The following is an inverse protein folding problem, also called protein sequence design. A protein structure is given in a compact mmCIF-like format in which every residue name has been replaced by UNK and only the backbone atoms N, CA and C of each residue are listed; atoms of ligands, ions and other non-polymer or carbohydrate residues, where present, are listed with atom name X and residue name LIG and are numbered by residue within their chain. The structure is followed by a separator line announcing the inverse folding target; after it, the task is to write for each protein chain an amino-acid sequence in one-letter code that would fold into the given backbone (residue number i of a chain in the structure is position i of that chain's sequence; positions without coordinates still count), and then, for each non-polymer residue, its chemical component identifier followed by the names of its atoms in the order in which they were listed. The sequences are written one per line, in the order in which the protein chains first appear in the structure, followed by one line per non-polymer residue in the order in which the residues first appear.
data_IF_496316595402
#
_entry.id   IF_496316595402
#
_cell.length_a   1.000
_cell.length_b   1.000
_cell.length_c   1.000
_cell.angle_alpha   90.00
_cell.angle_beta   90.00
_cell.angle_gamma   90.00
#
_symmetry.space_group_name_H-M   'P 1'
#
loop_
_entity.id
_entity.type
_entity.pdbx_description
1 polymer ?
#
# COMPACT_ATOMS: atom_id res chain seq x y z
N UNK A 1 -52.00 -34.59 21.65
CA UNK A 1 -52.78 -35.29 21.86
C UNK A 1 -53.30 -35.94 20.06
N UNK A 2 -53.73 -34.73 18.80
CA UNK A 2 -53.80 -35.23 17.80
C UNK A 2 -52.24 -35.64 16.63
N UNK A 3 -51.23 -35.55 17.26
CA UNK A 3 -50.04 -35.92 16.62
C UNK A 3 -49.62 -37.72 17.01
N UNK A 4 -49.69 -37.62 17.83
CA UNK A 4 -49.39 -39.27 18.92
C UNK A 4 -50.33 -40.14 18.34
N UNK A 5 -51.83 -39.62 18.21
CA UNK A 5 -52.52 -40.41 17.03
C UNK A 5 -52.60 -40.91 16.01
N UNK A 6 -51.96 -40.14 15.30
CA UNK A 6 -51.53 -39.80 13.88
C UNK A 6 -50.15 -40.67 13.60
N UNK A 7 -48.97 -40.92 14.36
CA UNK A 7 -47.89 -41.32 14.49
C UNK A 7 -47.46 -42.62 14.73
N UNK A 8 -47.88 -42.92 16.18
CA UNK A 8 -47.52 -43.71 16.98
C UNK A 8 -46.68 -44.04 17.71
N UNK A 9 -45.48 -43.25 17.49
CA UNK A 9 -43.72 -42.58 17.93
C UNK A 9 -43.47 -41.55 17.79
N UNK A 10 -43.11 -41.00 19.09
CA UNK A 10 -42.44 -39.65 18.84
C UNK A 10 -41.47 -39.39 18.20
N UNK A 11 -40.54 -40.22 17.95
CA UNK A 11 -39.33 -40.08 17.50
C UNK A 11 -38.86 -39.85 16.37
N UNK A 12 -39.88 -39.93 15.45
CA UNK A 12 -39.57 -39.79 13.99
C UNK A 12 -40.41 -38.79 12.98
N UNK A 13 -41.55 -38.29 13.95
CA UNK A 13 -43.04 -37.26 13.76
C UNK A 13 -42.42 -36.20 12.66
N UNK A 14 -40.87 -35.75 12.58
CA UNK A 14 -40.64 -34.56 11.98
C UNK A 14 -40.35 -35.56 10.48
N UNK A 15 -39.56 -36.37 10.13
CA UNK A 15 -39.20 -36.95 8.71
C UNK A 15 -40.39 -37.43 8.23
N UNK A 16 -41.34 -37.91 9.03
CA UNK A 16 -42.73 -38.08 8.25
C UNK A 16 -43.42 -37.19 7.69
N UNK A 17 -43.52 -36.75 8.51
CA UNK A 17 -44.42 -35.21 8.27
C UNK A 17 -43.72 -34.06 6.50
N UNK A 18 -42.60 -34.17 7.01
CA UNK A 18 -41.57 -33.63 6.24
C UNK A 18 -41.53 -34.88 4.70
N UNK A 19 -42.06 -36.41 4.53
CA UNK A 19 -41.95 -37.21 3.49
C UNK A 19 -43.42 -36.56 3.06
N UNK A 20 -44.54 -36.54 4.28
CA UNK A 20 -45.86 -36.36 3.11
C UNK A 20 -46.27 -34.91 2.80
N UNK A 21 -44.90 -33.97 3.32
CA UNK A 21 -45.30 -32.83 2.55
C UNK A 21 -44.48 -32.18 1.46
N UNK A 22 -43.65 -33.79 1.01
CA UNK A 22 -42.49 -33.05 -0.33
C UNK A 22 -41.61 -32.49 0.19
N UNK A 23 -41.19 -31.91 1.46
CA UNK A 23 -40.75 -30.33 1.72
C UNK A 23 -40.09 -30.71 3.11
N UNK A 24 -38.67 -29.97 3.20
CA UNK A 24 -38.05 -30.19 4.48
C UNK A 24 -38.63 -29.32 5.76
N UNK A 25 -39.08 -30.13 6.84
CA UNK A 25 -39.53 -29.26 7.59
C UNK A 25 -38.42 -28.69 8.70
N UNK A 26 -38.37 -26.93 8.28
CA UNK A 26 -37.50 -25.65 9.30
C UNK A 26 -38.87 -25.00 9.51
N UNK A 27 -38.16 -24.12 10.56
CA UNK A 27 -37.96 -23.06 10.82
C UNK A 27 -38.40 -21.99 9.34
N UNK A 28 -39.24 -21.04 9.61
CA UNK A 28 -39.71 -20.45 7.93
C UNK A 28 -38.19 -19.27 8.12
N UNK A 29 -37.98 -18.63 7.04
CA UNK A 29 -36.68 -17.63 7.41
C UNK A 29 -37.81 -15.91 8.29
N UNK A 30 -36.67 -15.44 9.07
CA UNK A 30 -37.41 -14.30 9.48
C UNK A 30 -37.58 -13.22 8.25
N UNK A 31 -36.73 -13.02 7.53
CA UNK A 31 -36.24 -12.40 6.93
C UNK A 31 -36.10 -13.09 5.03
N UNK A 32 -36.68 -11.96 4.58
CA UNK A 32 -37.35 -12.42 2.96
C UNK A 32 -35.53 -12.50 1.92
N UNK A 33 -35.49 -13.26 1.32
CA UNK A 33 -33.97 -12.83 0.39
C UNK A 33 -34.10 -12.02 -0.40
N UNK A 34 -35.13 -10.98 -0.74
CA UNK A 34 -35.32 -9.53 -0.86
C UNK A 34 -34.60 -8.66 -0.14
N UNK A 35 -34.47 -8.83 0.76
CA UNK A 35 -34.28 -8.18 1.97
C UNK A 35 -32.56 -8.15 1.78
N UNK A 36 -32.40 -9.63 2.05
CA UNK A 36 -31.04 -9.73 1.83
C UNK A 36 -29.65 -9.17 0.63
N UNK A 37 -30.79 -9.67 -0.65
CA UNK A 37 -30.68 -8.78 -1.49
C UNK A 37 -30.40 -7.17 -1.98
N UNK A 38 -30.78 -6.60 -1.60
CA UNK A 38 -30.79 -5.10 -1.37
C UNK A 38 -29.77 -4.45 -0.25
N UNK A 39 -29.24 -5.46 0.74
CA UNK A 39 -28.53 -5.22 1.71
C UNK A 39 -26.97 -5.05 0.74
N UNK A 40 -26.40 -5.73 -1.21
CA UNK A 40 -25.82 -5.38 -1.56
C UNK A 40 -25.69 -4.36 -2.49
N UNK A 41 -26.81 -3.76 -2.40
CA UNK A 41 -26.60 -2.14 -3.24
C UNK A 41 -26.18 -0.96 -2.09
N UNK A 42 -25.57 0.01 -2.99
CA UNK A 42 -25.23 1.06 -1.91
C UNK A 42 -26.54 2.46 -2.08
N UNK A 43 -27.03 2.13 -2.66
CA UNK A 43 -28.69 2.79 -2.48
C UNK A 43 -29.25 2.39 -1.54
N UNK A 44 -29.42 1.14 -1.16
CA UNK A 44 -30.48 0.22 -0.23
C UNK A 44 -29.54 0.35 0.97
N UNK A 45 -28.25 0.30 0.79
CA UNK A 45 -27.04 -0.41 2.28
C UNK A 45 -26.27 0.55 2.25
N UNK A 46 -26.39 1.86 2.82
CA UNK A 46 -24.99 2.75 2.25
C UNK A 46 -23.83 2.81 3.41
N UNK A 47 -24.15 1.89 4.31
CA UNK A 47 -23.19 1.12 5.08
C UNK A 47 -22.27 0.08 5.30
N UNK A 48 -22.35 -0.30 3.45
CA UNK A 48 -22.21 -1.77 3.18
C UNK A 48 -20.56 -1.80 3.61
N UNK A 49 -20.02 -1.26 3.52
CA UNK A 49 -18.51 -1.16 3.98
C UNK A 49 -18.40 -1.65 5.52
N UNK A 50 -19.34 -1.25 6.37
CA UNK A 50 -19.21 -1.28 7.83
C UNK A 50 -19.38 -2.42 8.61
N UNK A 51 -19.19 -3.00 9.51
CA UNK A 51 -19.78 -4.60 10.36
C UNK A 51 -20.77 -4.59 10.24
N UNK A 52 -21.30 -6.05 9.88
CA UNK A 52 -22.91 -6.71 10.24
C UNK A 52 -23.65 -5.73 11.08
N UNK A 53 -22.85 -5.89 12.50
CA UNK A 53 -23.97 -5.29 13.40
C UNK A 53 -23.93 -3.63 12.91
N UNK A 54 -23.28 -3.06 12.54
CA UNK A 54 -24.18 -1.78 11.88
C UNK A 54 -24.76 -2.00 11.59
N UNK A 55 -24.78 -2.71 9.96
CA UNK A 55 -25.82 -2.92 8.93
C UNK A 55 -27.00 -3.11 9.12
N UNK A 56 -27.16 -3.60 10.73
CA UNK A 56 -28.30 -4.45 11.16
C UNK A 56 -28.93 -3.42 11.76
N UNK A 57 -28.00 -2.60 12.62
CA UNK A 57 -29.28 -1.31 13.29
C UNK A 57 -29.68 0.43 12.30
N UNK A 58 -28.42 -0.14 11.00
CA UNK A 58 -28.77 1.20 9.89
C UNK A 58 -30.03 0.55 9.22
N UNK A 59 -30.02 -0.44 8.68
CA UNK A 59 -30.84 -1.17 7.49
C UNK A 59 -32.20 -1.59 8.34
N UNK A 60 -32.66 -1.45 9.90
CA UNK A 60 -32.99 -2.49 10.45
C UNK A 60 -33.86 -4.07 10.55
N UNK A 61 -32.53 -4.83 10.49
CA UNK A 61 -32.30 -5.43 10.48
C UNK A 61 -33.48 -6.20 11.12
N UNK A 62 -34.44 -7.44 11.82
CA UNK A 62 -34.57 -8.13 12.98
C UNK A 62 -34.25 -9.63 13.30
N UNK A 63 -32.29 -9.55 12.74
CA UNK A 63 -31.52 -10.65 12.97
C UNK A 63 -30.02 -10.24 13.91
N UNK A 64 -29.62 -11.23 14.41
CA UNK A 64 -28.55 -11.33 14.92
C UNK A 64 -27.18 -11.27 14.13
N UNK A 65 -26.13 -10.66 14.25
CA UNK A 65 -24.90 -10.82 13.44
C UNK A 65 -24.21 -12.32 13.20
N UNK A 66 -24.80 -13.18 13.86
CA UNK A 66 -24.18 -14.74 12.99
C UNK A 66 -25.59 -15.27 12.46
N UNK A 67 -27.09 -14.56 13.07
CA UNK A 67 -27.94 -14.95 12.14
C UNK A 67 -28.02 -14.58 10.48
N UNK A 68 -27.26 -13.02 10.44
CA UNK A 68 -27.77 -12.37 9.54
C UNK A 68 -26.60 -12.99 8.70
N UNK A 69 -25.09 -14.05 9.03
CA UNK A 69 -24.02 -13.75 8.06
C UNK A 69 -24.37 -15.47 7.90
N UNK A 70 -25.00 -16.24 8.43
CA UNK A 70 -25.41 -17.54 8.24
C UNK A 70 -26.42 -17.53 6.97
N UNK A 71 -27.48 -16.49 6.97
CA UNK A 71 -28.91 -16.07 6.03
C UNK A 71 -27.82 -15.82 4.30
N UNK A 72 -26.49 -14.78 4.48
CA UNK A 72 -26.07 -14.39 3.64
C UNK A 72 -25.76 -15.31 3.13
N UNK A 73 -24.55 -16.30 3.77
CA UNK A 73 -24.15 -17.61 3.09
C UNK A 73 -24.58 -18.66 2.65
N UNK A 74 -25.45 -18.75 3.40
CA UNK A 74 -26.43 -20.12 3.07
C UNK A 74 -27.64 -19.97 1.77
N UNK A 75 -28.31 -18.81 1.67
CA UNK A 75 -29.53 -18.20 0.82
C UNK A 75 -28.62 -17.16 -0.38
N UNK A 76 -27.86 -16.52 -0.47
CA UNK A 76 -26.81 -15.71 -1.78
C UNK A 76 -25.52 -15.96 -1.58
N UNK A 77 -24.88 -16.50 -1.19
CA UNK A 77 -23.75 -16.97 -1.54
C UNK A 77 -22.77 -15.69 -1.07
N UNK A 78 -23.37 -14.48 -0.22
CA UNK A 78 -22.54 -13.75 0.28
C UNK A 78 -22.00 -13.05 1.67
N UNK A 79 -21.00 -12.51 2.12
CA UNK A 79 -20.41 -12.20 2.88
C UNK A 79 -19.88 -10.98 3.28
N UNK A 80 -19.20 -10.84 4.20
CA UNK A 80 -18.03 -10.03 4.65
C UNK A 80 -16.89 -10.22 4.26
N UNK A 81 -16.42 -9.53 2.53
CA UNK A 81 -14.69 -10.32 2.06
C UNK A 81 -14.36 -8.58 2.15
N UNK A 82 -12.46 -8.98 1.95
CA UNK A 82 -11.80 -7.87 1.80
C UNK A 82 -12.22 -7.54 0.25
N UNK A 83 -12.22 -6.03 0.45
CA UNK A 83 -12.66 -4.89 -0.87
C UNK A 83 -11.51 -5.05 -1.71
N UNK A 84 -11.25 -5.07 -3.15
CA UNK A 84 -10.77 -4.66 -4.11
C UNK A 84 -10.85 -3.02 -4.38
N UNK A 85 -9.37 -2.01 -4.49
CA UNK A 85 -9.19 -0.74 -4.67
C UNK A 85 -8.67 -0.84 -5.45
N UNK A 86 -8.96 0.68 -6.23
CA UNK A 86 -8.14 0.66 -7.70
C UNK A 86 -7.45 2.33 -6.58
N UNK A 87 -6.01 2.57 -6.61
CA UNK A 87 -4.98 3.31 -6.61
C UNK A 87 -5.49 4.00 -7.95
N UNK A 88 -5.24 4.90 -8.53
CA UNK A 88 -5.56 5.94 -9.46
C UNK A 88 -5.23 4.63 -10.92
N UNK A 89 -5.90 4.98 -11.81
CA UNK A 89 -5.93 3.99 -13.11
C UNK A 89 -4.56 4.54 -13.70
N UNK A 90 -3.29 3.63 -13.93
CA UNK A 90 -2.40 3.71 -14.48
C UNK A 90 -2.72 3.73 -15.93
N UNK A 91 -1.39 5.16 -15.89
CA UNK A 91 -2.09 6.01 -17.68
C UNK A 91 -1.05 5.20 -18.81
N UNK A 92 -1.70 5.06 -19.82
CA UNK A 92 -1.33 4.10 -20.83
C UNK A 92 -0.11 3.91 -21.01
N UNK A 93 0.79 5.35 -21.05
CA UNK A 93 1.70 5.88 -21.32
C UNK A 93 2.81 4.78 -20.11
N UNK A 94 2.30 5.02 -18.73
CA UNK A 94 3.39 4.29 -17.69
C UNK A 94 3.06 2.97 -18.40
N UNK A 95 1.76 2.28 -18.63
CA UNK A 95 1.59 0.56 -18.91
C UNK A 95 2.79 0.28 -19.97
N UNK A 96 3.07 1.46 -20.59
CA UNK A 96 4.12 1.03 -21.97
C UNK A 96 5.12 0.72 -21.56
N UNK A 97 5.83 1.92 -20.41
CA UNK A 97 6.78 1.82 -20.46
C UNK A 97 7.06 0.97 -19.13
N UNK A 98 6.26 0.33 -18.51
CA UNK A 98 6.62 -0.79 -17.55
C UNK A 98 6.87 -1.99 -18.33
N UNK A 99 5.61 -1.78 -19.31
CA UNK A 99 5.95 -3.51 -20.20
C UNK A 99 7.63 -3.40 -21.00
N UNK A 100 7.70 -2.51 -21.33
CA UNK A 100 9.28 -1.83 -21.72
C UNK A 100 10.17 -2.59 -20.71
N UNK A 101 10.38 -1.95 -19.50
CA UNK A 101 10.70 -2.62 -18.46
C UNK A 101 10.69 -4.00 -18.36
N UNK A 102 9.69 -4.35 -18.33
CA UNK A 102 9.20 -5.80 -17.88
C UNK A 102 9.83 -6.96 -18.97
N UNK A 103 10.14 -5.90 -20.36
CA UNK A 103 10.74 -6.87 -21.27
C UNK A 103 12.26 -6.84 -21.25
N UNK A 104 13.13 -5.60 -21.21
CA UNK A 104 14.34 -5.30 -20.97
C UNK A 104 14.96 -5.96 -19.75
N UNK A 105 14.48 -6.40 -18.35
CA UNK A 105 15.05 -6.53 -17.07
C UNK A 105 14.69 -8.13 -16.97
N UNK A 106 13.22 -8.88 -17.18
CA UNK A 106 13.02 -10.35 -17.12
C UNK A 106 14.17 -11.01 -17.57
N UNK A 107 15.30 -10.94 -18.24
CA UNK A 107 16.15 -11.94 -18.77
C UNK A 107 17.58 -11.49 -17.60
N UNK A 108 17.38 -10.58 -16.73
CA UNK A 108 18.79 -9.69 -15.98
C UNK A 108 19.11 -10.84 -15.20
N UNK A 109 20.15 -11.03 -14.54
CA UNK A 109 20.69 -12.52 -13.85
C UNK A 109 20.38 -11.98 -12.14
N UNK A 110 20.58 -12.58 -11.41
CA UNK A 110 20.16 -12.53 -10.13
C UNK A 110 21.97 -11.75 -9.59
N UNK A 111 22.45 -12.58 -9.67
CA UNK A 111 23.96 -11.97 -9.41
C UNK A 111 24.49 -11.68 -11.08
N UNK A 112 25.30 -10.66 -10.59
CA UNK A 112 26.01 -9.43 -11.45
C UNK A 112 25.36 -8.20 -12.15
N UNK A 113 23.98 -8.60 -11.46
CA UNK A 113 22.89 -7.37 -11.72
C UNK A 113 21.54 -7.30 -10.81
N UNK A 114 20.98 -8.20 -10.42
CA UNK A 114 20.06 -7.27 -9.16
C UNK A 114 20.78 -7.58 -7.73
N UNK A 115 21.86 -8.20 -7.61
CA UNK A 115 22.75 -7.95 -6.54
C UNK A 115 23.59 -6.75 -6.55
N UNK A 116 23.61 -6.23 -7.89
CA UNK A 116 24.66 -4.64 -7.55
C UNK A 116 23.17 -3.19 -7.59
N UNK A 117 21.71 -3.46 -7.66
CA UNK A 117 21.38 -2.74 -7.67
C UNK A 117 21.03 -2.64 -5.79
N UNK A 118 20.99 -0.79 -5.50
CA UNK A 118 21.03 -0.39 -4.28
C UNK A 118 19.15 -0.04 -4.44
N UNK A 119 18.41 -0.13 -3.89
CA UNK A 119 17.17 -0.21 -3.41
C UNK A 119 17.02 1.28 -2.92
N UNK A 120 16.67 2.30 -3.03
CA UNK A 120 16.18 3.14 -2.39
C UNK A 120 14.67 3.88 -1.85
N UNK A 121 14.05 4.65 -1.03
CA UNK A 121 12.95 4.61 -1.12
C UNK A 121 12.42 5.15 -0.01
N UNK A 122 11.68 5.91 0.38
CA UNK A 122 10.52 6.73 1.32
C UNK A 122 9.27 5.84 1.72
N UNK A 123 9.02 6.04 3.04
CA UNK A 123 7.83 5.89 3.68
C UNK A 123 7.54 6.15 4.51
N UNK A 124 6.02 6.65 4.79
CA UNK A 124 5.59 7.00 6.03
C UNK A 124 4.60 5.67 7.22
N UNK A 125 4.91 5.58 8.20
CA UNK A 125 4.60 4.87 9.38
C UNK A 125 3.23 5.91 9.90
N UNK A 126 2.06 5.15 10.21
CA UNK A 126 0.77 5.77 11.16
C UNK A 126 0.90 4.75 11.95
N UNK A 127 0.66 4.76 13.49
CA UNK A 127 -0.26 4.02 14.19
C UNK A 127 -1.08 3.95 14.49
N UNK A 128 -1.95 4.58 13.82
CA UNK A 128 -3.85 4.66 13.93
C UNK A 128 -4.08 4.62 12.38
N UNK A 129 -3.43 4.62 11.08
CA UNK A 129 -3.41 3.34 10.16
C UNK A 129 -3.88 2.44 10.05
N UNK A 130 -5.23 1.68 9.74
CA UNK A 130 -5.39 0.30 9.47
C UNK A 130 -4.95 -0.64 8.72
N UNK A 131 -3.49 -1.19 8.32
CA UNK A 131 -3.67 -1.69 6.93
C UNK A 131 -4.37 -2.86 7.06
N UNK A 132 -5.53 -3.36 7.15
CA UNK A 132 -6.47 -4.21 6.35
C UNK A 132 -7.08 -3.64 5.91
N UNK A 133 -7.19 -4.12 4.42
CA UNK A 133 -7.95 -3.80 3.51
C UNK A 133 -9.46 -3.97 4.24
N UNK A 134 -10.08 -2.76 3.67
CA UNK A 134 -11.60 -2.01 4.16
C UNK A 134 -12.02 -3.50 3.55
N UNK A 135 -13.19 -4.16 4.27
CA UNK A 135 -14.24 -5.07 3.88
C UNK A 135 -15.56 -4.76 3.54
N UNK A 136 -15.99 -5.44 2.64
CA UNK A 136 -17.38 -5.12 1.91
C UNK A 136 -17.91 -5.78 2.19
N UNK A 137 -19.32 -6.12 1.99
CA UNK A 137 -20.90 -6.82 1.84
C UNK A 137 -20.62 -7.12 0.50
N UNK A 138 -20.28 -7.81 0.14
CA UNK A 138 -20.67 -8.61 -1.58
C UNK A 138 -20.72 -9.98 -1.85
N UNK A 139 -21.08 -10.59 -3.04
CA UNK A 139 -21.15 -11.89 -3.60
C UNK A 139 -19.85 -12.59 -3.49
N UNK A 140 -19.36 -14.35 -2.90
CA UNK A 140 -18.72 -14.73 -3.47
C UNK A 140 -17.97 -14.81 -4.68
N UNK A 141 -16.94 -14.59 -5.36
CA UNK A 141 -16.43 -14.86 -6.28
C UNK A 141 -16.53 -12.85 -7.07
N UNK A 142 -16.76 -12.17 -6.86
CA UNK A 142 -17.59 -10.93 -7.34
C UNK A 142 -16.84 -9.99 -6.92
N UNK A 143 -15.83 -10.00 -6.42
CA UNK A 143 -14.30 -9.05 -5.56
C UNK A 143 -13.90 -7.75 -7.05
N UNK A 144 -13.97 -7.67 -8.12
CA UNK A 144 -13.76 -6.80 -9.00
C UNK A 144 -15.05 -6.30 -10.30
N UNK A 145 -15.93 -6.71 -9.52
CA UNK A 145 -17.01 -5.82 -10.20
C UNK A 145 -16.89 -4.34 -9.71
N UNK A 146 -17.35 -3.57 -10.19
CA UNK A 146 -17.78 -2.15 -10.25
C UNK A 146 -18.02 -1.19 -8.79
N UNK A 147 -19.30 -1.73 -8.44
CA UNK A 147 -19.64 -1.57 -7.34
C UNK A 147 -19.00 -1.81 -6.06
N UNK A 148 -18.17 -2.96 -5.89
CA UNK A 148 -17.52 -3.86 -5.19
C UNK A 148 -15.95 -3.19 -4.91
N UNK A 149 -15.37 -2.46 -5.78
CA UNK A 149 -14.08 -1.45 -6.11
C UNK A 149 -14.35 -0.13 -4.99
N UNK A 150 -13.81 0.29 -4.17
CA UNK A 150 -13.33 1.07 -3.04
C UNK A 150 -12.79 2.15 -3.92
N UNK A 151 -12.91 3.03 -3.62
CA UNK A 151 -11.93 4.23 -3.32
C UNK A 151 -11.30 4.77 -2.35
N UNK A 152 -10.12 4.50 -2.43
CA UNK A 152 -9.77 4.52 -1.10
C UNK A 152 -9.51 6.29 -0.47
N UNK A 153 -10.37 6.76 0.42
CA UNK A 153 -9.75 8.02 0.40
C UNK A 153 -8.95 8.07 0.94
N UNK A 154 -7.90 9.38 0.96
CA UNK A 154 -6.68 9.44 1.71
C UNK A 154 -6.80 9.96 2.95
N UNK A 155 -6.32 9.27 3.86
CA UNK A 155 -6.38 9.35 5.59
C UNK A 155 -5.65 10.58 5.56
N UNK A 156 -6.19 11.14 6.27
CA UNK A 156 -5.61 12.78 6.84
C UNK A 156 -4.07 12.09 7.67
N UNK A 157 -3.26 12.92 7.13
CA UNK A 157 -2.22 12.80 8.05
C UNK A 157 -2.60 12.64 9.84
N UNK A 158 -1.99 11.55 10.58
CA UNK A 158 -1.68 11.79 11.76
C UNK A 158 -0.92 12.38 12.02
N UNK A 159 -1.11 13.48 13.39
CA UNK A 159 0.67 13.64 14.10
C UNK A 159 1.48 12.80 14.61
N UNK A 160 1.05 11.68 14.44
CA UNK A 160 2.17 10.20 15.33
C UNK A 160 2.52 9.89 14.19
N UNK A 161 2.45 10.63 12.60
CA UNK A 161 2.98 9.64 11.31
C UNK A 161 4.14 9.91 11.43
N UNK A 162 5.44 8.87 11.13
CA UNK A 162 6.77 8.99 11.35
C UNK A 162 7.03 8.90 9.71
N UNK A 163 8.09 9.66 9.19
CA UNK A 163 8.51 9.66 7.92
C UNK A 163 10.01 8.86 8.13
N UNK A 164 9.86 7.64 7.40
CA UNK A 164 11.03 7.50 7.30
C UNK A 164 11.98 7.01 5.94
N UNK A 165 13.18 6.65 5.44
CA UNK A 165 14.18 6.14 4.23
C UNK A 165 14.68 5.31 4.88
N UNK A 166 15.45 4.64 3.97
CA UNK A 166 16.53 3.53 3.99
C UNK A 166 16.97 3.22 2.96
N UNK A 167 18.26 2.16 2.56
CA UNK A 167 18.54 1.93 1.24
C UNK A 167 18.59 0.43 2.04
N UNK A 168 18.86 -0.61 0.99
CA UNK A 168 19.06 -1.86 0.81
C UNK A 168 19.55 -2.45 -0.80
N UNK A 169 20.45 -3.52 -0.56
CA UNK A 169 21.05 -4.42 -1.69
C UNK A 169 21.03 -5.61 -1.20
N UNK A 170 21.06 -6.99 -1.86
CA UNK A 170 21.52 -8.18 -1.62
C UNK A 170 22.80 -8.48 -0.50
N UNK A 171 24.07 -7.60 -0.53
CA UNK A 171 24.78 -7.02 0.34
C UNK A 171 24.61 -6.77 1.54
N UNK A 172 23.84 -5.65 1.60
CA UNK A 172 23.58 -4.83 2.60
C UNK A 172 22.15 -4.38 2.81
N UNK A 173 22.22 -3.97 4.39
CA UNK A 173 21.10 -3.32 4.75
C UNK A 173 21.08 -1.94 5.75
N UNK A 174 20.98 -0.91 5.27
CA UNK A 174 21.08 0.57 5.52
C UNK A 174 20.73 0.41 7.07
N UNK A 175 20.91 1.74 7.92
CA UNK A 175 20.39 2.49 8.67
C UNK A 175 19.23 2.06 8.26
N UNK A 176 18.02 2.45 9.42
CA UNK A 176 16.46 3.16 8.83
C UNK A 176 16.72 5.13 9.61
N UNK A 177 16.36 5.43 8.69
CA UNK A 177 16.34 6.99 8.90
C UNK A 177 15.41 8.06 9.26
N UNK A 178 15.09 8.46 10.21
CA UNK A 178 13.86 9.58 9.95
C UNK A 178 13.96 10.55 9.53
N UNK A 179 12.93 11.67 8.90
CA UNK A 179 12.95 12.96 8.75
C UNK A 179 12.16 13.20 9.12
N UNK A 180 11.74 14.95 9.30
CA UNK A 180 10.53 16.08 9.48
C UNK A 180 10.50 15.70 11.12
N UNK A 181 11.02 15.47 12.10
CA UNK A 181 11.19 15.34 13.45
C UNK A 181 10.59 16.49 14.12
N UNK A 182 11.33 17.53 14.09
CA UNK A 182 11.22 18.58 14.94
C UNK A 182 10.47 19.44 14.56
N UNK A 183 10.01 20.05 13.19
CA UNK A 183 9.55 21.03 12.05
C UNK A 183 8.50 20.77 11.80
N UNK A 184 7.30 21.34 13.06
CA UNK A 184 5.85 21.62 11.91
C UNK A 184 6.16 22.18 10.82
N UNK A 185 5.91 22.13 9.58
CA UNK A 185 5.72 22.76 8.56
C UNK A 185 6.75 23.67 8.36
N UNK A 186 7.93 23.39 7.30
CA UNK A 186 8.38 24.30 6.48
C UNK A 186 6.85 25.28 5.28
N UNK A 187 7.10 26.52 7.01
CA UNK A 187 5.75 27.26 5.80
C UNK A 187 6.25 27.13 4.25
N UNK A 188 5.25 26.80 3.53
CA UNK A 188 5.65 26.91 2.37
C UNK A 188 5.92 28.62 1.58
N UNK A 189 7.87 28.05 1.34
CA UNK A 189 8.28 29.38 0.81
C UNK A 189 7.34 30.13 -0.32
N UNK A 190 6.80 31.37 0.22
CA UNK A 190 6.15 31.97 -0.72
C UNK A 190 6.46 31.73 -2.17
N UNK A 191 5.97 31.08 -3.30
CA UNK A 191 6.64 31.22 -4.51
C UNK A 191 7.39 31.87 -4.88
N UNK A 192 8.42 31.80 -4.90
CA UNK A 192 9.49 32.84 -5.51
C UNK A 192 8.80 33.38 -6.88
N UNK A 193 8.87 34.87 -7.20
CA UNK A 193 8.49 34.99 -8.25
C UNK A 193 9.25 35.04 -9.65
N UNK A 194 8.55 34.03 -10.32
CA UNK A 194 9.64 33.25 -11.41
C UNK A 194 10.44 34.71 -12.19
N UNK A 195 11.50 34.65 -12.78
CA UNK A 195 12.45 35.46 -13.37
C UNK A 195 11.90 35.82 -14.35
N UNK A 196 11.32 37.56 -14.46
CA UNK A 196 11.19 37.88 -15.77
C UNK A 196 13.14 38.19 -16.67
N UNK A 197 12.35 37.76 -17.99
CA UNK A 197 13.55 38.68 -19.06
C UNK A 197 13.98 39.94 -18.93
N UNK A 198 14.64 40.42 -18.49
CA UNK A 198 14.98 42.08 -18.41
C UNK A 198 15.63 42.22 -20.15
N UNK A 199 15.00 43.81 -19.85
CA UNK A 199 15.29 44.05 -21.76
C UNK A 199 16.64 43.88 -22.44
N UNK A 200 17.34 44.00 -21.55
CA UNK A 200 18.80 44.16 -21.41
C UNK A 200 19.90 43.03 -21.18
N UNK A 201 19.33 41.71 -21.03
CA UNK A 201 20.13 40.74 -20.31
C UNK A 201 19.92 39.49 -21.57
N UNK A 202 21.18 38.91 -21.48
CA UNK A 202 21.33 37.64 -22.66
C UNK A 202 20.87 36.54 -22.10
N UNK A 203 20.56 35.66 -23.46
CA UNK A 203 19.53 34.79 -23.41
C UNK A 203 20.23 33.76 -22.04
N UNK A 204 21.53 33.54 -22.34
CA UNK A 204 22.36 32.49 -21.29
C UNK A 204 22.14 33.18 -19.61
N UNK A 205 22.49 33.97 -19.48
CA UNK A 205 22.06 34.71 -18.28
C UNK A 205 20.61 34.44 -17.47
N UNK A 206 19.54 34.94 -18.52
CA UNK A 206 18.17 34.57 -18.21
C UNK A 206 18.25 33.04 -17.62
N UNK A 207 18.78 32.22 -18.62
CA UNK A 207 18.52 30.67 -18.12
C UNK A 207 19.48 30.31 -16.96
N UNK A 208 20.53 30.90 -16.79
CA UNK A 208 21.17 30.85 -15.34
C UNK A 208 19.98 31.24 -14.56
N UNK A 209 19.78 32.07 -14.51
CA UNK A 209 18.28 32.73 -13.21
C UNK A 209 17.78 31.99 -12.89
N UNK A 210 17.17 31.51 -14.35
CA UNK A 210 15.97 30.38 -14.29
C UNK A 210 16.42 28.69 -13.39
N UNK A 211 17.47 28.81 -13.83
CA UNK A 211 17.30 27.59 -13.29
C UNK A 211 18.17 27.51 -11.89
N UNK A 212 18.51 28.40 -11.34
CA UNK A 212 18.57 29.05 -10.01
C UNK A 212 17.40 28.85 -8.97
N UNK A 213 16.34 29.64 -10.22
CA UNK A 213 14.85 29.72 -9.77
C UNK A 213 14.16 28.35 -9.59
N UNK A 214 14.15 27.39 -10.43
CA UNK A 214 13.88 26.07 -10.42
C UNK A 214 14.33 25.40 -9.14
N UNK A 215 15.78 25.61 -9.21
CA UNK A 215 16.44 25.04 -7.89
C UNK A 215 15.63 25.46 -6.76
N UNK A 216 15.16 26.74 -6.45
CA UNK A 216 14.80 27.52 -5.02
C UNK A 216 13.17 27.10 -5.04
N UNK A 217 12.81 26.57 -5.88
CA UNK A 217 11.15 26.55 -6.15
C UNK A 217 10.61 25.36 -5.41
N UNK A 218 9.63 25.41 -4.60
CA UNK A 218 9.12 24.45 -3.62
C UNK A 218 7.99 23.71 -4.70
N UNK A 219 8.14 22.14 -4.81
CA UNK A 219 7.42 21.37 -5.54
C UNK A 219 5.84 21.93 -5.84
N UNK A 220 5.56 22.37 -6.88
CA UNK A 220 3.70 21.94 -7.25
C UNK A 220 2.98 21.48 -6.89
N UNK A 221 2.09 21.91 -5.38
CA UNK A 221 1.04 20.98 -4.80
C UNK A 221 0.11 20.84 -5.34
N UNK A 222 -0.65 19.76 -6.13
CA UNK A 222 -2.44 19.97 -6.40
C UNK A 222 -2.80 19.52 -4.96
N UNK A 223 -3.21 20.22 -4.07
CA UNK A 223 -4.29 19.59 -2.84
C UNK A 223 -4.29 20.46 -1.92
N UNK A 224 -5.25 20.53 -0.67
CA UNK A 224 -4.93 21.23 0.69
C UNK A 224 -3.30 21.62 1.46
N UNK A 225 -2.89 22.52 1.86
CA UNK A 225 -2.02 22.56 2.82
C UNK A 225 -1.91 21.61 4.09
N UNK A 226 -1.24 21.09 3.66
CA UNK A 226 -1.01 20.18 5.05
C UNK A 226 0.01 18.55 5.30
N UNK A 227 0.68 18.82 5.04
CA UNK A 227 1.48 17.53 3.84
C UNK A 227 3.27 18.07 4.64
N UNK A 228 3.66 16.42 4.87
CA UNK A 228 5.43 16.86 5.52
C UNK A 228 6.36 16.31 4.02
N UNK A 229 6.57 17.21 3.28
CA UNK A 229 7.14 17.21 1.86
C UNK A 229 8.34 17.07 1.86
N UNK A 230 9.27 16.27 1.67
CA UNK A 230 10.62 16.49 1.21
C UNK A 230 11.33 17.69 0.23
N UNK A 231 12.14 18.23 0.71
CA UNK A 231 12.61 18.96 -0.53
C UNK A 231 13.68 18.55 -1.13
N UNK A 232 14.30 19.38 -2.40
CA UNK A 232 14.71 18.67 -3.40
C UNK A 232 16.52 19.01 -2.68
N UNK A 233 16.56 20.13 -1.62
CA UNK A 233 17.82 20.46 -1.36
C UNK A 233 18.31 19.73 0.43
N UNK A 234 16.53 19.60 0.90
CA UNK A 234 16.69 18.36 2.09
C UNK A 234 17.40 17.16 1.58
N UNK A 235 16.96 16.85 0.60
CA UNK A 235 17.02 15.24 -0.06
C UNK A 235 18.83 15.48 -0.02
N UNK A 236 18.88 16.20 -0.99
CA UNK A 236 21.08 15.97 -1.71
C UNK A 236 21.43 16.72 0.08
N UNK A 237 20.99 17.09 0.88
CA UNK A 237 22.15 17.74 2.16
C UNK A 237 21.73 16.46 2.96
N UNK A 238 20.76 15.72 3.25
CA UNK A 238 20.88 14.90 4.37
C UNK A 238 20.52 13.40 4.08
N UNK A 239 19.85 13.09 3.15
CA UNK A 239 19.21 11.61 2.54
C UNK A 239 20.58 10.86 1.50
N UNK A 240 20.39 11.72 0.43
CA UNK A 240 21.50 11.57 -0.40
C UNK A 240 22.69 11.06 -0.26
N UNK A 241 23.64 11.75 0.28
CA UNK A 241 25.02 11.32 0.89
C UNK A 241 25.03 10.26 1.78
N UNK A 242 23.88 9.98 2.96
CA UNK A 242 24.05 8.56 3.14
C UNK A 242 23.69 7.46 2.09
N UNK A 243 23.12 7.56 0.71
CA UNK A 243 22.55 6.40 -0.26
C UNK A 243 24.42 6.49 -1.04
N UNK A 244 25.08 7.52 -1.10
CA UNK A 244 26.43 7.28 -1.79
C UNK A 244 27.77 6.90 -1.42
N UNK A 245 27.40 6.96 0.16
CA UNK A 245 28.52 6.63 1.00
C UNK A 245 28.08 4.98 1.17
N UNK A 246 27.05 4.50 0.97
CA UNK A 246 27.05 3.05 0.81
C UNK A 246 26.88 2.47 0.05
N UNK A 247 26.96 2.93 -1.32
CA UNK A 247 27.23 2.70 -2.69
C UNK A 247 28.97 2.69 -2.57
N UNK A 248 29.36 3.81 -2.35
CA UNK A 248 30.92 4.04 -2.33
C UNK A 248 31.98 2.73 -1.49
N UNK A 249 31.19 2.65 -0.55
CA UNK A 249 31.55 1.35 1.00
C UNK A 249 31.79 -0.21 -0.45
N UNK A 250 30.87 -0.37 -1.05
CA UNK A 250 30.55 -1.41 -1.77
C UNK A 250 31.83 -1.74 -2.78
N UNK A 251 31.79 0.02 -3.45
CA UNK A 251 32.68 -0.31 -4.56
C UNK A 251 34.28 -0.19 -3.40
N UNK A 252 34.82 -0.18 -2.53
CA UNK A 252 35.77 -0.11 -2.34
C UNK A 252 35.80 -1.72 -1.47
N UNK A 253 34.74 -2.57 -1.13
CA UNK A 253 34.79 -3.49 -0.77
C UNK A 253 35.06 -4.66 -1.66
N UNK A 254 34.71 -4.47 -2.62
CA UNK A 254 34.47 -5.35 -3.65
C UNK A 254 35.61 -5.59 -4.37
N UNK A 255 36.31 -7.24 -4.23
CA UNK A 255 37.38 -7.54 -4.39
C UNK A 255 37.56 -7.93 -6.36
N UNK A 256 36.15 -7.90 -6.57
CA UNK A 256 35.81 -8.31 -8.29
C UNK A 256 36.17 -6.82 -8.95
N UNK A 257 36.55 -6.54 -9.51
CA UNK A 257 36.94 -6.01 -10.62
C UNK A 257 36.03 -5.29 -11.45
N UNK A 258 35.47 -4.83 -11.68
CA UNK A 258 34.58 -3.54 -12.65
C UNK A 258 33.34 -4.26 -12.91
N UNK A 259 32.43 -4.26 -11.68
CA UNK A 259 30.97 -4.08 -10.88
C UNK A 259 30.40 -2.77 -11.08
N UNK A 260 29.49 -2.57 -11.93
CA UNK A 260 28.45 -1.55 -12.58
C UNK A 260 27.66 -1.46 -11.35
N UNK A 261 28.03 -0.40 -9.96
CA UNK A 261 26.61 -0.51 -9.13
C UNK A 261 25.56 0.25 -9.07
N UNK A 262 24.38 0.43 -9.05
CA UNK A 262 23.29 0.89 -10.06
C UNK A 262 22.39 1.38 -8.33
N UNK A 263 22.22 2.72 -8.53
CA UNK A 263 20.90 3.50 -7.80
C UNK A 263 19.96 3.67 -8.03
N UNK A 264 19.03 3.09 -7.49
CA UNK A 264 17.66 2.71 -8.44
C UNK A 264 16.54 3.73 -6.89
N UNK A 265 15.70 4.68 -7.68
CA UNK A 265 15.19 5.50 -7.01
C UNK A 265 13.69 5.52 -7.58
N UNK A 266 13.13 6.21 -6.73
CA UNK A 266 11.32 6.80 -7.78
C UNK A 266 11.26 8.10 -8.56
N UNK A 267 10.49 8.53 -9.18
CA UNK A 267 10.56 9.55 -9.86
C UNK A 267 10.25 10.90 -9.38
N UNK A 268 9.88 10.86 -7.95
CA UNK A 268 9.61 12.33 -6.82
C UNK A 268 10.49 13.36 -7.88
N UNK A 269 9.69 14.11 -7.71
CA UNK A 269 10.55 15.53 -7.59
C UNK A 269 11.60 16.03 -6.89
N UNK A 270 11.37 15.43 -6.00
CA UNK A 270 12.77 15.78 -4.63
C UNK A 270 14.18 15.12 -5.39
N UNK A 271 14.09 14.37 -5.98
CA UNK A 271 14.85 13.38 -6.17
C UNK A 271 15.43 14.03 -7.80
N UNK A 272 14.93 15.55 -8.05
CA UNK A 272 15.61 16.45 -9.10
C UNK A 272 15.51 16.41 -10.52
N UNK A 273 13.92 15.65 -10.44
CA UNK A 273 13.45 15.05 -11.79
C UNK A 273 12.76 16.37 -12.85
N UNK A 274 12.99 17.00 -12.50
CA UNK A 274 12.12 18.71 -12.82
C UNK A 274 12.58 19.51 -13.63
N UNK A 275 14.18 19.56 -13.73
CA UNK A 275 15.19 20.04 -14.15
C UNK A 275 15.22 19.82 -15.83
N UNK A 276 15.16 20.51 -16.47
CA UNK A 276 15.50 20.70 -18.26
C UNK A 276 16.29 19.69 -18.75
N UNK A 277 17.58 19.24 -17.72
CA UNK A 277 18.95 18.31 -18.13
C UNK A 277 19.15 17.31 -17.39
N UNK A 278 17.99 16.70 -16.86
CA UNK A 278 18.04 15.19 -15.78
C UNK A 278 17.93 14.25 -16.68
N UNK A 279 18.96 13.36 -16.79
CA UNK A 279 19.28 11.84 -17.03
C UNK A 279 18.02 11.38 -16.40
N UNK A 280 17.61 11.28 -14.98
CA UNK A 280 16.76 10.69 -14.71
C UNK A 280 15.37 10.52 -15.06
N UNK A 281 14.82 11.73 -15.62
CA UNK A 281 13.29 12.20 -16.38
C UNK A 281 13.08 10.39 -16.92
N UNK A 282 13.86 9.80 -17.64
CA UNK A 282 12.97 8.86 -18.12
C UNK A 282 12.20 7.62 -17.91
N UNK A 283 12.27 7.52 -16.70
CA UNK A 283 11.54 6.00 -16.07
C UNK A 283 10.87 6.67 -14.66
N UNK A 284 9.39 6.56 -15.20
CA UNK A 284 8.07 6.79 -14.61
C UNK A 284 8.06 6.01 -13.34
N UNK A 285 7.28 6.20 -12.20
CA UNK A 285 6.83 5.32 -11.11
C UNK A 285 6.31 4.18 -11.08
N UNK A 286 6.52 3.00 -10.94
CA UNK A 286 6.50 1.56 -10.69
C UNK A 286 7.09 1.12 -9.11
N UNK A 287 6.40 1.23 -7.79
CA UNK A 287 6.61 1.37 -6.67
C UNK A 287 6.14 -0.49 -6.66
N UNK A 288 5.64 -1.16 -7.40
CA UNK A 288 5.51 -2.58 -7.74
C UNK A 288 6.73 -3.30 -8.13
N UNK A 289 7.73 -2.54 -8.63
CA UNK A 289 9.24 -2.79 -9.25
C UNK A 289 10.68 -2.50 -8.11
N UNK A 290 9.66 -1.98 -7.35
CA UNK A 290 11.14 -1.39 -5.99
C UNK A 290 10.93 -2.62 -4.92
N UNK A 291 11.58 -3.77 -4.72
CA UNK A 291 12.03 -4.31 -3.28
C UNK A 291 11.00 -4.04 -2.22
N UNK A 292 11.93 -2.72 -1.94
CA UNK A 292 11.77 -1.92 -0.79
C UNK A 292 10.42 -1.69 -0.19
N UNK A 293 9.21 -1.59 -1.58
CA UNK A 293 8.06 -1.62 -0.61
C UNK A 293 8.14 -2.70 0.08
N UNK A 294 8.47 -3.90 -0.57
CA UNK A 294 7.79 -5.35 -0.11
C UNK A 294 9.09 -5.43 1.36
N UNK A 295 9.89 -4.66 1.75
CA UNK A 295 10.54 -4.59 3.45
C UNK A 295 9.64 -3.34 3.91
N UNK A 296 9.34 -2.64 3.48
CA UNK A 296 7.93 -2.02 4.12
C UNK A 296 7.42 -2.25 4.76
N UNK A 297 6.62 -3.30 3.79
CA UNK A 297 5.54 -4.04 4.25
C UNK A 297 5.78 -5.07 5.15
N UNK A 298 6.83 -5.63 5.26
CA UNK A 298 7.64 -6.30 6.24
C UNK A 298 7.65 -5.56 7.82
N UNK A 299 8.35 -4.70 7.77
CA UNK A 299 8.61 -3.65 8.90
C UNK A 299 7.11 -3.20 9.50
N UNK A 300 5.94 -2.83 8.28
CA UNK A 300 4.56 -2.09 8.73
C UNK A 300 3.89 -3.61 9.64
N UNK A 301 4.32 -4.09 9.20
CA UNK A 301 3.18 -5.69 9.70
C UNK A 301 4.02 -6.34 10.94
N UNK A 302 5.33 -6.04 11.14
CA UNK A 302 5.51 -6.47 12.32
C UNK A 302 5.12 -5.58 13.45
N UNK A 303 5.79 -3.90 13.47
CA UNK A 303 5.44 -3.26 13.99
C UNK A 303 3.98 -3.39 14.75
N UNK A 304 3.21 -3.14 13.56
CA UNK A 304 1.77 -2.96 14.34
C UNK A 304 1.04 -4.30 15.15
N UNK A 305 1.93 -5.85 14.43
CA UNK A 305 1.46 -6.67 15.44
C UNK A 305 2.47 -6.31 17.09
N UNK A 306 3.28 -5.71 16.97
CA UNK A 306 3.98 -5.44 18.12
C UNK A 306 2.92 -4.21 18.98
N UNK A 307 2.50 -3.12 18.21
CA UNK A 307 1.93 -2.24 18.41
C UNK A 307 0.54 -2.97 19.29
N UNK A 308 -0.59 -3.51 18.45
CA UNK A 308 -1.46 -4.40 19.18
C UNK A 308 -1.58 -5.48 19.67
N UNK A 309 -0.20 -5.88 20.02
CA UNK A 309 -0.26 -7.69 20.88
C UNK A 309 1.47 -7.92 21.08
N UNK A 310 1.75 -6.92 21.84
CA UNK A 310 3.12 -7.11 22.35
C UNK A 310 3.25 -8.09 22.82
N UNK A 311 4.28 -9.48 22.52
CA UNK A 311 4.95 -10.36 23.68
C UNK A 311 6.44 -10.32 24.09
N UNK A 312 6.01 -11.05 25.20
CA UNK A 312 7.70 -10.78 25.87
C UNK A 312 8.79 -11.50 25.33
N UNK A 313 9.81 -10.39 25.36
CA UNK A 313 9.89 -9.28 26.26
C UNK A 313 9.68 -7.99 25.58
N UNK A 314 9.21 -7.39 24.81
CA UNK A 314 8.88 -6.32 24.20
C UNK A 314 8.12 -5.55 24.74
N UNK A 315 8.21 -4.09 24.70
CA UNK A 315 7.51 -2.60 25.79
C UNK A 315 6.29 -2.68 24.92
N UNK A 316 5.41 -2.78 26.18
CA UNK A 316 4.33 -1.62 25.14
C UNK A 316 4.63 -0.11 25.05
N UNK A 317 4.24 0.08 23.86
CA UNK A 317 4.17 1.25 22.95
C UNK A 317 3.45 2.33 24.18
N UNK A 318 4.08 3.61 24.37
CA UNK A 318 3.32 5.15 25.28
C UNK A 318 2.32 5.54 24.76
N UNK A 319 2.59 5.65 23.27
CA UNK A 319 1.80 6.73 22.85
C UNK A 319 2.63 7.51 22.07
N UNK A 320 4.16 7.61 22.23
CA UNK A 320 5.03 8.71 22.00
C UNK A 320 5.34 8.12 20.52
N UNK A 321 6.19 9.43 19.68
CA UNK A 321 6.84 9.30 18.36
C UNK A 321 8.22 8.54 18.71
N UNK A 322 9.08 9.36 20.33
CA UNK A 322 10.12 8.63 20.38
C UNK A 322 9.95 6.82 20.54
N UNK A 323 9.28 6.56 21.56
CA UNK A 323 9.59 5.17 21.70
C UNK A 323 8.63 4.60 20.00
N UNK A 324 8.33 4.96 19.57
CA UNK A 324 7.56 4.40 18.48
C UNK A 324 8.59 4.38 17.26
N UNK A 325 9.72 5.10 16.95
CA UNK A 325 10.80 5.51 16.64
C UNK A 325 11.87 4.21 16.90
N UNK A 326 12.19 3.96 18.34
CA UNK A 326 12.64 2.75 18.91
C UNK A 326 12.28 1.18 18.86
N UNK A 327 10.95 1.71 18.26
CA UNK A 327 10.25 0.25 18.23
C UNK A 327 10.27 -0.10 16.29
N UNK A 328 10.28 0.67 15.91
CA UNK A 328 10.56 0.91 14.02
C UNK A 328 12.29 0.56 14.36
N UNK A 329 13.16 1.22 14.72
CA UNK A 329 14.48 0.56 14.88
C UNK A 329 15.02 -0.94 15.38
N UNK A 330 14.24 -1.25 16.26
CA UNK A 330 14.34 -2.41 16.72
C UNK A 330 13.75 -3.54 15.91
N UNK A 331 12.66 -3.06 15.36
CA UNK A 331 12.00 -4.30 14.12
C UNK A 331 12.48 -4.49 12.96
N UNK A 332 13.15 -3.30 12.34
CA UNK A 332 14.03 -2.70 11.00
C UNK A 332 15.39 -3.52 11.25
N UNK A 333 16.21 -3.24 12.26
CA UNK A 333 17.14 -4.33 13.17
C UNK A 333 16.92 -6.25 12.63
N UNK A 334 15.61 -6.25 13.09
CA UNK A 334 15.59 -7.83 12.84
C UNK A 334 15.16 -8.47 11.85
N UNK A 335 14.78 -7.07 10.81
CA UNK A 335 14.42 -8.01 9.39
C UNK A 335 16.30 -8.20 8.52
N UNK A 336 16.09 -9.37 8.84
CA UNK A 336 17.14 -10.12 7.57
C UNK A 336 17.47 -10.30 6.38
N UNK A 337 18.94 -10.05 5.95
CA UNK A 337 19.40 -9.84 4.39
C UNK A 337 18.34 -11.38 3.77
N UNK A 338 18.18 -12.50 4.56
CA UNK A 338 17.57 -13.70 3.58
C UNK A 338 16.07 -12.95 3.32
N UNK A 339 15.59 -12.61 4.04
CA UNK A 339 14.06 -11.75 3.91
C UNK A 339 14.35 -10.63 2.23
N UNK A 340 15.25 -9.81 2.49
CA UNK A 340 15.67 -9.02 1.60
C UNK A 340 16.07 -9.54 -0.11
N UNK A 341 16.95 -10.39 -0.12
CA UNK A 341 17.18 -11.05 -1.17
C UNK A 341 15.82 -11.74 -1.59
N UNK A 342 15.22 -12.41 -0.55
CA UNK A 342 13.89 -13.49 -1.04
C UNK A 342 13.29 -12.33 -1.88
N UNK A 343 13.10 -11.07 -1.71
CA UNK A 343 12.56 -10.22 -2.35
C UNK A 343 12.89 -9.52 -3.80
N UNK A 344 14.19 -9.68 -3.85
CA UNK A 344 15.14 -9.37 -4.61
C UNK A 344 15.14 -10.59 -5.88
N UNK A 345 14.94 -11.82 -5.17
CA UNK A 345 15.49 -12.68 -6.34
C UNK A 345 14.06 -12.74 -7.27
N UNK A 346 12.62 -12.44 -6.38
CA UNK A 346 11.61 -12.50 -7.22
C UNK A 346 11.28 -11.31 -8.60
N UNK A 347 12.65 -10.01 -8.77
CA UNK A 347 12.51 -9.09 -9.74
C UNK A 347 12.37 -9.86 -11.15
N UNK A 348 13.38 -10.52 -11.25
CA UNK A 348 13.32 -11.65 -12.84
C UNK A 348 11.79 -11.65 -13.00
N UNK A 349 11.16 -12.21 -12.32
CA UNK A 349 9.65 -13.11 -12.41
C UNK A 349 8.67 -12.41 -12.35
N UNK A 350 8.82 -10.45 -11.35
CA UNK A 350 8.00 -9.67 -11.60
C UNK A 350 7.89 -8.79 -12.78
N UNK A 351 9.34 -8.68 -13.36
CA UNK A 351 9.84 -8.40 -14.56
C UNK A 351 8.94 -9.02 -16.13
N UNK A 352 8.78 -10.02 -15.78
CA UNK A 352 8.01 -11.47 -17.16
C UNK A 352 6.80 -10.79 -16.51
N UNK A 353 6.33 -10.66 -15.20
CA UNK A 353 4.48 -10.65 -15.10
C UNK A 353 4.32 -9.08 -15.98
N UNK A 354 5.32 -8.03 -15.88
CA UNK A 354 4.91 -6.95 -15.93
C UNK A 354 4.60 -6.86 -17.58
N UNK A 355 5.70 -8.06 -18.54
CA UNK A 355 6.01 -8.07 -19.60
C UNK A 355 4.30 -8.81 -20.53
N UNK A 356 3.68 -9.73 -19.22
CA UNK A 356 2.47 -10.18 -20.19
C UNK A 356 1.10 -10.14 -19.78
N UNK A 357 1.42 -8.81 -18.32
CA UNK A 357 -0.04 -8.63 -18.03
C UNK A 357 -0.25 -6.93 -18.52
N UNK A 358 0.22 -6.65 -19.48
CA UNK A 358 0.05 -5.36 -20.12
C UNK A 358 0.45 -4.23 -19.25
N UNK A 359 1.26 -4.17 -18.51
CA UNK A 359 2.31 -3.34 -17.58
C UNK A 359 0.94 -2.81 -16.49
N UNK A 360 0.04 -3.59 -16.24
CA UNK A 360 -0.72 -3.48 -14.98
C UNK A 360 -0.15 -3.72 -13.54
N UNK A 361 -0.31 -3.84 -12.49
CA UNK A 361 -0.48 -3.43 -11.21
C UNK A 361 -0.11 -4.77 -11.14
N UNK A 362 0.89 -4.94 -10.11
CA UNK A 362 1.47 -6.82 -10.10
C UNK A 362 0.89 -6.80 -8.59
N UNK A 363 0.29 -7.05 -7.93
CA UNK A 363 -0.33 -7.72 -6.24
C UNK A 363 0.21 -9.20 -6.38
N UNK A 364 1.39 -9.35 -5.28
CA UNK A 364 1.76 -10.81 -4.53
C UNK A 364 1.73 -10.94 -3.43
N UNK A 365 1.23 -11.80 -2.37
CA UNK A 365 0.64 -11.89 -1.19
C UNK A 365 2.21 -11.39 -0.26
N UNK A 366 3.21 -11.23 -0.42
CA UNK A 366 4.44 -10.89 -0.07
C UNK A 366 4.98 -9.50 -0.18
N UNK A 367 3.92 -8.64 -1.29
CA UNK A 367 4.19 -7.14 -1.58
C UNK A 367 3.22 -6.29 -1.91
#
# INVERSE_FOLDING_TARGET
MKEFKKYNDCRRVRKRKSQEKHTKLGHPWRVDESTLRALMDDATNPVRDKPLGVQIRTNNIPLTKRALEHNLRTRIHAGVYKQAYTKMEISLDNKYLRVGYGYVNQWQPIFGFWDAVYWTNEAHFNPEEDFQKPSILRYEGKRLKTNNIGVRKPVKSSPLTLHMYATVNWYYKGPLGFYNDNIDMLTLPKPLQRPRKYKYETQQKYKERLTEWELKCPPAIEGDVGGHYITQEYYTEHILPSYIDAVQQARIGATIEQREWLLQEDNDPSHGTKSFNNVSRKLKDSPDLNPQEGVWLILKQRVKRRLNSPLPPETIWDGTKQHLKEILVQEWAMITLTEIRRLISKMPSRCKQLATNGGEAIRLEHW
#
